data_IF_585762277266
#
_entry.id   IF_585762277266
#
_cell.length_a   1.000
_cell.length_b   1.000
_cell.length_c   1.000
_cell.angle_alpha   90.00
_cell.angle_beta   90.00
_cell.angle_gamma   90.00
#
_symmetry.space_group_name_H-M   'P 1'
#
loop_
_entity.id
_entity.type
_entity.pdbx_description
1 polymer ?
#
# COMPACT_ATOMS: atom_id res chain seq x y z
N UNK A 1 3.33 -11.58 8.23
CA UNK A 1 2.12 -11.08 8.30
C UNK A 1 1.11 -11.13 7.23
N UNK A 2 0.21 -11.47 7.39
CA UNK A 2 -1.07 -11.31 6.21
C UNK A 2 -1.70 -10.29 6.20
N UNK A 3 -2.16 -9.65 5.00
CA UNK A 3 -2.60 -8.05 4.89
C UNK A 3 -3.39 -8.36 3.78
N UNK A 4 -4.53 -7.20 3.50
CA UNK A 4 -5.04 -7.73 2.30
C UNK A 4 -5.36 -6.39 1.30
N UNK A 5 -4.82 -6.73 0.17
CA UNK A 5 -4.61 -5.96 -1.29
C UNK A 5 -5.73 -6.18 -1.65
N UNK A 6 -6.39 -4.65 -1.79
CA UNK A 6 -7.56 -4.99 -3.35
C UNK A 6 -8.49 -6.31 -3.12
N UNK A 7 -9.03 -6.85 -1.64
CA UNK A 7 -9.44 -7.88 -1.24
C UNK A 7 -8.80 -8.99 -1.61
N UNK A 8 -7.51 -9.13 -1.85
CA UNK A 8 -6.71 -10.03 -2.14
C UNK A 8 -5.87 -10.59 -1.09
N UNK A 9 -5.69 -11.71 -0.18
CA UNK A 9 -4.42 -11.58 0.87
C UNK A 9 -3.45 -11.87 0.21
N UNK A 10 -2.12 -11.16 0.75
CA UNK A 10 -1.03 -11.69 1.14
C UNK A 10 -0.62 -11.64 1.76
N UNK A 11 0.81 -12.39 2.13
CA UNK A 11 1.39 -12.48 3.17
C UNK A 11 2.52 -11.82 2.50
N UNK A 12 3.33 -10.78 3.80
CA UNK A 12 4.75 -9.96 3.61
C UNK A 12 5.39 -10.31 4.91
N UNK A 13 6.18 -10.12 4.72
CA UNK A 13 7.55 -9.44 5.86
C UNK A 13 6.91 -8.78 6.83
N UNK A 14 6.76 -9.24 7.69
CA UNK A 14 7.00 -8.46 9.26
C UNK A 14 7.75 -6.81 9.31
N UNK A 15 7.54 -6.06 9.51
CA UNK A 15 7.93 -5.06 9.23
C UNK A 15 7.98 -3.68 7.64
N UNK A 16 7.42 -4.78 6.85
CA UNK A 16 7.05 -4.41 5.26
C UNK A 16 6.28 -2.58 5.94
N UNK A 17 7.03 -1.34 5.14
CA UNK A 17 6.27 -0.14 4.58
C UNK A 17 5.50 -0.56 3.60
N UNK A 18 4.74 0.81 3.83
CA UNK A 18 4.03 0.99 2.76
C UNK A 18 4.72 0.92 1.31
N UNK A 19 5.75 1.88 1.56
CA UNK A 19 6.42 1.84 0.47
C UNK A 19 7.39 0.91 -0.49
N UNK A 20 7.47 -0.31 1.11
CA UNK A 20 8.34 -1.13 0.56
C UNK A 20 7.44 -2.22 -0.30
N UNK A 21 5.88 -2.49 0.03
CA UNK A 21 4.96 -3.35 -0.26
C UNK A 21 4.80 -2.81 -1.21
N UNK A 22 4.11 -1.63 -2.17
CA UNK A 22 4.29 -0.84 -3.48
C UNK A 22 5.49 -1.07 -4.59
N UNK A 23 6.48 -0.91 -3.96
CA UNK A 23 7.40 -0.89 -5.12
C UNK A 23 8.29 -2.54 -4.91
N UNK A 24 8.27 -2.72 -3.98
CA UNK A 24 9.24 -4.54 -4.01
C UNK A 24 8.08 -5.29 -4.45
N UNK A 25 7.28 -5.59 -3.10
CA UNK A 25 5.67 -6.72 -3.61
C UNK A 25 5.19 -6.33 -4.44
N UNK A 26 4.62 -5.29 -4.72
CA UNK A 26 3.47 -5.38 -5.88
C UNK A 26 4.35 -4.90 -7.19
N UNK A 27 5.44 -4.53 -7.03
CA UNK A 27 6.27 -3.53 -8.26
C UNK A 27 5.75 -2.42 -9.26
N UNK A 28 5.09 -2.05 -8.37
CA UNK A 28 3.83 -0.70 -9.11
C UNK A 28 4.65 0.19 -8.94
N UNK A 29 4.94 1.53 -10.04
CA UNK A 29 5.14 2.39 -10.25
C UNK A 29 4.27 3.66 -9.19
N UNK A 30 4.96 4.12 -7.91
CA UNK A 30 4.15 4.73 -7.39
C UNK A 30 3.63 5.86 -7.73
N UNK A 31 4.29 6.61 -9.06
CA UNK A 31 3.36 7.73 -9.54
C UNK A 31 1.59 7.44 -10.31
N UNK A 32 1.43 8.49 -10.04
CA UNK A 32 -0.10 8.11 -10.29
C UNK A 32 -0.96 7.05 -9.28
N UNK A 33 -0.44 7.04 -8.39
CA UNK A 33 -1.49 5.94 -7.31
C UNK A 33 -1.24 6.90 -5.90
N UNK A 34 -2.63 6.44 -5.58
CA UNK A 34 -2.94 6.67 -3.90
C UNK A 34 -3.40 5.28 -3.38
N UNK A 35 -2.61 5.22 -1.97
CA UNK A 35 -2.83 4.14 -1.20
C UNK A 35 -4.06 4.65 0.39
N UNK A 36 -4.56 4.07 0.33
CA UNK A 36 -5.55 3.50 1.74
C UNK A 36 -5.32 2.28 2.32
N UNK A 37 -4.64 2.95 3.54
CA UNK A 37 -4.81 1.51 4.68
C UNK A 37 -5.72 1.81 5.93
N UNK A 38 -6.55 0.90 5.97
CA UNK A 38 -8.09 0.73 6.85
C UNK A 38 -8.91 1.93 6.52
N UNK A 39 -9.34 2.14 5.27
CA UNK A 39 -10.03 3.02 4.78
C UNK A 39 -9.51 4.62 5.18
N UNK A 40 -8.52 4.81 5.44
CA UNK A 40 -7.73 6.44 5.72
C UNK A 40 -6.54 6.31 4.45
N UNK A 41 -6.62 7.28 3.95
CA UNK A 41 -5.23 7.67 3.02
C UNK A 41 -4.13 8.06 3.55
N UNK A 42 -2.83 7.17 2.80
CA UNK A 42 -1.68 7.09 3.78
C UNK A 42 -0.95 8.42 2.58
N UNK A 43 -0.86 9.71 2.86
CA UNK A 43 0.29 10.52 2.17
C UNK A 43 1.76 9.84 1.75
N UNK A 44 1.61 10.54 0.20
CA UNK A 44 3.44 9.60 -0.50
C UNK A 44 4.38 10.00 0.49
N UNK A 45 4.37 11.21 1.24
CA UNK A 45 5.73 10.71 2.21
C UNK A 45 5.85 10.84 2.89
N UNK A 46 4.46 9.41 3.55
CA UNK A 46 4.50 9.10 4.68
C UNK A 46 4.75 7.97 4.68
N UNK A 47 4.70 7.18 3.10
CA UNK A 47 5.04 5.63 2.92
C UNK A 47 5.98 4.94 3.39
N UNK A 48 7.17 5.60 3.01
CA UNK A 48 8.17 5.21 3.48
C UNK A 48 8.58 4.84 5.71
N UNK A 49 7.50 5.76 6.02
CA UNK A 49 7.26 5.65 7.82
C UNK A 49 6.18 4.71 8.08
N UNK A 50 5.27 4.69 7.14
CA UNK A 50 4.11 3.55 7.87
C UNK A 50 4.34 2.52 7.16
N UNK A 51 4.26 1.58 8.87
CA UNK A 51 4.66 0.09 8.70
C UNK A 51 3.22 -0.65 8.99
N UNK A 52 3.44 -1.53 7.81
CA UNK A 52 1.29 -2.34 7.43
C UNK A 52 1.71 -3.30 8.71
N UNK A 53 0.66 -3.39 9.44
CA UNK A 53 0.21 -4.74 10.92
C UNK A 53 -0.68 -5.71 10.01
N UNK A 54 -0.44 -6.77 10.69
CA UNK A 54 -1.14 -8.06 10.75
C UNK A 54 -2.91 -7.54 10.69
N UNK A 55 -3.57 -8.04 9.67
CA UNK A 55 -5.00 -7.79 9.02
C UNK A 55 -4.93 -6.33 8.41
N UNK A 56 -3.77 -5.35 7.97
CA UNK A 56 -4.33 -4.29 7.85
C UNK A 56 -4.49 -4.92 6.28
N UNK A 57 -6.07 -3.73 5.75
CA UNK A 57 -6.66 -3.95 4.44
C UNK A 57 -5.66 -2.49 3.68
N UNK A 58 -5.24 -2.70 2.73
CA UNK A 58 -4.63 -1.80 2.06
C UNK A 58 -5.82 -1.83 0.70
N UNK A 59 -5.71 -0.44 -0.22
CA UNK A 59 -6.22 -0.25 -1.37
C UNK A 59 -5.17 0.52 -1.96
N UNK A 60 -5.15 -0.17 -3.05
CA UNK A 60 -4.28 0.42 -4.63
C UNK A 60 -5.64 1.26 -4.84
N UNK A 61 -5.18 3.24 -4.92
CA UNK A 61 -6.16 3.30 -6.22
C UNK A 61 -5.28 4.18 -7.18
N UNK A 62 -6.03 3.70 -8.59
CA UNK A 62 -5.06 4.63 -9.75
C UNK A 62 -5.84 5.53 -9.95
N UNK A 63 -4.98 6.81 -9.60
CA UNK A 63 -5.34 7.95 -9.78
C UNK A 63 -5.17 8.26 -11.36
N UNK A 64 -6.25 8.42 -11.50
CA UNK A 64 -6.21 9.12 -12.81
C UNK A 64 -5.83 10.50 -13.46
N UNK A 65 -4.72 10.72 -13.58
CA UNK A 65 -4.24 11.76 -13.44
C UNK A 65 -4.59 12.90 -14.66
N UNK A 66 -5.93 12.29 -15.30
CA UNK A 66 -7.00 13.63 -15.68
C UNK A 66 -5.76 13.82 -17.37
N UNK A 67 -5.65 13.49 -16.50
CA UNK A 67 -5.06 13.91 -17.58
C UNK A 67 -4.98 14.94 -17.93
#
# INVERSE_FOLDING_TARGET
>A
MNIQINSELKNVPDGTTVHECVLNILQLDPAGKAIAVNETIVPKHLWETTLLQENDRMLVIKACSGG
#
